data_IF_725245586568
#
_entry.id   IF_725245586568
#
_cell.length_a   1.000
_cell.length_b   1.000
_cell.length_c   1.000
_cell.angle_alpha   90.00
_cell.angle_beta   90.00
_cell.angle_gamma   90.00
#
_symmetry.space_group_name_H-M   'P 1'
#
loop_
_entity.id
_entity.type
_entity.pdbx_description
1 polymer ?
#
# COMPACT_ATOMS: atom_id res chain seq x y z
N UNK A 1 21.35 26.22 7.12
CA UNK A 1 20.34 25.74 7.88
C UNK A 1 18.81 25.73 6.59
N UNK A 2 19.01 25.94 5.40
CA UNK A 2 18.47 25.67 3.98
C UNK A 2 18.82 24.23 3.07
N UNK A 3 19.94 23.96 3.97
CA UNK A 3 20.02 22.53 3.75
C UNK A 3 19.27 21.71 4.34
N UNK A 4 19.80 21.24 5.57
CA UNK A 4 18.45 20.44 6.74
C UNK A 4 16.86 20.76 6.31
N UNK A 5 16.10 21.94 5.79
CA UNK A 5 15.05 22.24 5.63
C UNK A 5 14.51 21.76 4.38
N UNK A 6 15.56 21.98 3.34
CA UNK A 6 15.17 21.06 2.11
C UNK A 6 15.16 19.57 2.41
N UNK A 7 16.28 19.32 2.91
CA UNK A 7 16.41 17.41 3.17
C UNK A 7 14.90 17.13 3.79
N UNK A 8 14.74 17.70 4.74
CA UNK A 8 13.47 17.51 5.33
C UNK A 8 12.03 17.44 4.39
N UNK A 9 12.15 18.26 4.24
CA UNK A 9 10.92 18.31 3.07
C UNK A 9 10.65 17.50 2.07
N UNK A 10 12.08 17.24 1.39
CA UNK A 10 12.21 15.40 0.54
C UNK A 10 11.74 14.63 0.76
N UNK A 11 12.33 14.12 2.54
CA UNK A 11 11.43 13.28 3.25
C UNK A 11 10.21 13.18 3.82
N UNK A 12 9.72 14.23 3.33
CA UNK A 12 8.04 14.72 3.82
C UNK A 12 7.21 14.49 2.58
N UNK A 13 7.82 15.11 1.45
CA UNK A 13 7.28 14.20 0.32
C UNK A 13 7.32 12.94 -0.36
N UNK A 14 8.69 12.38 0.00
CA UNK A 14 8.60 10.25 -0.08
C UNK A 14 7.65 10.21 0.85
N UNK A 15 7.21 10.45 2.05
CA UNK A 15 6.35 9.83 2.83
C UNK A 15 4.58 10.09 2.68
N UNK A 16 4.47 10.91 2.59
CA UNK A 16 3.54 11.30 1.37
C UNK A 16 3.16 10.79 0.38
N UNK A 17 4.02 10.23 -0.85
CA UNK A 17 3.68 9.82 -2.01
C UNK A 17 3.49 7.92 -1.50
N UNK A 18 4.48 8.09 -0.26
CA UNK A 18 4.39 6.70 -0.14
C UNK A 18 2.90 6.31 0.70
N UNK A 19 2.21 7.10 1.75
CA UNK A 19 1.32 6.90 2.01
C UNK A 19 -0.31 7.11 1.23
N UNK A 20 0.03 8.54 0.01
CA UNK A 20 -0.96 8.36 -0.57
C UNK A 20 -0.93 7.16 -1.89
N UNK A 21 0.37 6.29 -2.10
CA UNK A 21 0.28 5.19 -2.67
C UNK A 21 -0.44 3.95 -1.99
N UNK A 22 -0.12 3.47 -0.71
CA UNK A 22 -0.84 3.20 0.11
C UNK A 22 -2.37 3.22 0.45
N UNK A 23 -3.10 4.21 0.29
CA UNK A 23 -4.84 4.63 0.24
C UNK A 23 -4.93 4.23 -1.16
N UNK A 24 -4.40 4.36 -2.26
CA UNK A 24 -4.57 3.78 -2.90
C UNK A 24 -4.67 1.92 -3.10
N UNK A 25 -3.84 1.61 -2.82
CA UNK A 25 -3.94 0.11 -2.20
C UNK A 25 -5.36 -0.41 -1.98
N UNK A 26 -5.66 0.29 -0.68
CA UNK A 26 -6.66 0.02 0.04
C UNK A 26 -8.67 0.60 -0.99
N UNK A 27 -7.98 1.71 -1.29
CA UNK A 27 -9.56 2.64 -1.50
C UNK A 27 -9.89 1.82 -3.41
N UNK A 28 -9.08 1.26 -4.14
CA UNK A 28 -8.97 0.90 -5.37
C UNK A 28 -10.15 -0.66 -4.93
N UNK A 29 -9.79 -1.93 -4.63
CA UNK A 29 -10.46 -3.13 -4.05
C UNK A 29 -11.73 -2.10 -3.33
N UNK A 30 -11.45 -1.73 -1.99
CA UNK A 30 -12.72 -1.40 -1.89
C UNK A 30 -13.62 -0.89 -2.59
N UNK A 31 -13.41 0.05 -3.40
CA UNK A 31 -14.33 0.56 -4.27
C UNK A 31 -14.92 -0.18 -5.10
N UNK A 32 -14.16 -1.16 -5.89
CA UNK A 32 -14.94 -2.59 -6.40
C UNK A 32 -15.01 -3.44 -5.83
N UNK A 33 -14.92 -3.25 -4.43
CA UNK A 33 -16.19 -4.61 -3.64
C UNK A 33 -17.30 -4.06 -3.33
N UNK A 34 -17.45 -2.79 -2.91
CA UNK A 34 -18.67 -2.67 -3.19
C UNK A 34 -19.58 -2.22 -4.08
N UNK A 35 -19.10 -1.66 -5.37
CA UNK A 35 -19.53 -2.07 -6.18
C UNK A 35 -20.02 -3.18 -7.13
N UNK A 36 -19.46 -3.75 -6.79
CA UNK A 36 -19.32 -5.56 -7.48
C UNK A 36 -20.57 -6.32 -6.49
N UNK A 37 -20.04 -5.94 -5.01
CA UNK A 37 -21.09 -6.83 -4.01
C UNK A 37 -22.54 -6.28 -3.87
N UNK A 38 -22.85 -5.22 -3.92
CA UNK A 38 -24.44 -4.47 -3.76
C UNK A 38 -25.05 -5.02 -5.13
N UNK A 39 -24.08 -5.09 -6.61
CA UNK A 39 -24.68 -5.51 -7.43
C UNK A 39 -25.28 -7.38 -7.02
N UNK A 40 -24.54 -7.92 -6.62
CA UNK A 40 -24.92 -9.56 -6.37
C UNK A 40 -25.75 -9.39 -5.50
N UNK A 41 -25.47 -8.34 -4.03
CA UNK A 41 -26.74 -8.25 -3.04
C UNK A 41 -28.03 -8.03 -3.56
N UNK A 42 -28.10 -7.12 -4.56
CA UNK A 42 -29.82 -7.04 -4.88
C UNK A 42 -30.31 -8.05 -5.92
N UNK A 43 -29.00 -9.07 -6.46
CA UNK A 43 -29.93 -9.74 -6.85
C UNK A 43 -30.01 -11.26 -5.96
N UNK A 44 -29.20 -11.49 -5.00
CA UNK A 44 -29.58 -12.40 -4.16
C UNK A 44 -30.73 -11.91 -2.78
N UNK A 45 -31.05 -10.70 -2.75
CA UNK A 45 -31.58 -9.67 -2.01
C UNK A 45 -31.24 -10.13 -0.33
N UNK A 46 -30.04 -10.24 -0.37
CA UNK A 46 -29.00 -10.78 1.00
C UNK A 46 -28.87 -9.58 2.14
N UNK A 47 -29.41 -8.41 1.87
CA UNK A 47 -29.29 -7.24 2.58
C UNK A 47 -27.92 -6.76 2.95
N UNK A 48 -27.06 -6.28 1.94
CA UNK A 48 -26.00 -5.73 2.07
C UNK A 48 -24.75 -7.11 2.76
N UNK A 49 -25.16 -8.25 2.98
CA UNK A 49 -24.46 -9.07 3.92
C UNK A 49 -22.87 -9.20 2.83
N UNK A 50 -23.28 -9.64 1.78
CA UNK A 50 -22.27 -10.09 0.76
C UNK A 50 -21.09 -8.88 0.49
N UNK A 51 -22.02 -7.93 0.38
CA UNK A 51 -21.17 -6.28 0.41
C UNK A 51 -19.91 -6.44 1.17
N UNK A 52 -20.53 -6.67 2.99
CA UNK A 52 -19.83 -6.88 4.21
C UNK A 52 -18.77 -7.13 3.74
N UNK A 53 -18.85 -9.27 3.69
CA UNK A 53 -17.38 -9.57 3.63
C UNK A 53 -16.85 -9.90 2.55
N UNK A 54 -17.46 -9.29 1.20
CA UNK A 54 -16.30 -8.94 0.30
C UNK A 54 -15.73 -7.62 0.76
N UNK A 55 -15.76 -6.55 1.83
CA UNK A 55 -15.16 -5.29 2.10
C UNK A 55 -14.25 -6.25 2.98
N UNK A 56 -14.66 -6.96 3.84
CA UNK A 56 -13.41 -7.81 5.16
C UNK A 56 -12.72 -8.47 4.26
N UNK A 57 -12.79 -9.07 3.90
CA UNK A 57 -11.59 -9.95 2.08
C UNK A 57 -11.05 -9.20 2.23
N UNK A 58 -11.10 -8.04 1.25
CA UNK A 58 -10.59 -7.04 0.51
C UNK A 58 -9.21 -6.20 1.69
N UNK A 59 -10.06 -5.60 2.85
CA UNK A 59 -9.57 -5.44 3.34
C UNK A 59 -8.39 -5.95 4.18
N UNK A 60 -8.28 -7.52 3.85
CA UNK A 60 -7.35 -8.55 4.76
C UNK A 60 -6.32 -8.57 3.45
N UNK A 61 -7.13 -8.34 2.27
CA UNK A 61 -6.12 -8.58 1.28
C UNK A 61 -5.11 -7.77 0.69
N UNK A 62 -5.56 -6.21 1.11
CA UNK A 62 -4.74 -5.02 0.98
C UNK A 62 -3.82 -5.09 1.77
N UNK A 63 -4.02 -5.28 2.84
CA UNK A 63 -2.96 -5.48 4.01
C UNK A 63 -1.99 -6.40 3.50
N UNK A 64 -2.41 -7.95 3.03
CA UNK A 64 -1.21 -8.62 2.54
C UNK A 64 -0.33 -7.97 1.53
N UNK A 65 -1.15 -7.35 0.68
CA UNK A 65 -0.39 -6.39 -0.40
C UNK A 65 0.72 -5.75 -0.06
N UNK A 66 0.60 -4.43 1.04
CA UNK A 66 1.00 -3.77 1.84
C UNK A 66 2.39 -4.37 2.22
N UNK A 67 2.23 -5.77 2.73
CA UNK A 67 3.37 -6.29 3.90
C UNK A 67 4.46 -6.79 2.79
N UNK A 68 3.66 -7.67 1.40
CA UNK A 68 4.62 -7.68 0.01
C UNK A 68 5.26 -7.07 0.01
N UNK A 69 5.12 -5.78 -0.61
CA UNK A 69 5.27 -4.70 -1.02
C UNK A 69 6.40 -3.38 -0.05
N UNK A 70 6.13 -3.89 1.11
CA UNK A 70 7.49 -3.58 2.51
C UNK A 70 8.14 -4.60 2.43
N UNK A 71 8.28 -5.42 2.04
CA UNK A 71 9.54 -6.94 2.17
C UNK A 71 10.27 -6.53 1.02
N UNK A 72 9.39 -6.59 -0.30
CA UNK A 72 10.15 -6.31 -1.72
C UNK A 72 10.79 -5.30 -1.40
N UNK A 73 10.90 -3.97 -0.51
CA UNK A 73 11.32 -2.69 -0.20
C UNK A 73 12.45 -3.00 0.46
N UNK A 74 12.42 -3.03 1.88
CA UNK A 74 13.35 -4.24 2.45
C UNK A 74 14.56 -4.95 2.16
N UNK A 75 14.25 -6.11 1.40
CA UNK A 75 14.66 -6.53 0.31
C UNK A 75 15.94 -5.77 -0.51
N UNK A 76 15.11 -5.14 -1.13
CA UNK A 76 16.19 -3.95 -2.29
C UNK A 76 16.93 -3.16 -1.65
N UNK A 77 16.44 -2.64 -0.26
CA UNK A 77 16.98 -1.54 0.77
C UNK A 77 19.02 -2.39 0.71
N UNK A 78 18.05 -3.91 1.31
CA UNK A 78 19.61 -4.54 1.50
C UNK A 78 20.54 -4.91 0.65
N UNK A 79 19.73 -5.13 -0.63
CA UNK A 79 21.01 -5.68 -1.53
C UNK A 79 21.84 -3.68 -1.87
N UNK A 80 20.97 -2.95 -2.10
CA UNK A 80 21.51 -1.66 -2.23
C UNK A 80 23.02 -1.48 -1.28
N UNK A 81 22.56 -1.65 0.02
CA UNK A 81 23.41 -1.43 1.56
C UNK A 81 24.63 -2.34 1.00
N UNK A 82 24.83 -3.32 0.25
CA UNK A 82 25.72 -4.74 0.38
C UNK A 82 26.53 -4.18 -0.69
N UNK A 83 25.66 -3.61 -1.65
CA UNK A 83 26.69 -3.05 -2.93
C UNK A 83 27.69 -1.54 -2.79
N UNK A 84 26.77 -1.20 -1.86
CA UNK A 84 27.52 0.65 -0.84
C UNK A 84 28.98 0.14 -0.20
N UNK A 85 28.71 -0.92 0.72
CA UNK A 85 29.57 -1.53 1.49
C UNK A 85 30.67 -2.22 0.66
N UNK A 86 30.26 -2.89 -0.49
CA UNK A 86 31.82 -3.29 -0.96
C UNK A 86 32.36 -2.38 -1.74
N UNK A 87 31.77 -1.56 -2.27
CA UNK A 87 32.05 -0.13 -2.66
C UNK A 87 33.19 0.81 -2.21
N UNK A 88 32.94 0.68 -1.14
CA UNK A 88 33.36 1.68 0.18
C UNK A 88 34.86 0.87 0.48
N UNK A 89 34.87 -0.42 0.45
CA UNK A 89 36.27 -1.27 0.51
C UNK A 89 37.04 -1.27 -0.20
N UNK A 90 36.81 -0.99 -1.65
CA UNK A 90 37.83 -0.87 -2.86
C UNK A 90 38.00 0.44 -2.95
#
# INVERSE_FOLDING_TARGET
MDELKKERDRYITKIFWLGFQISFIFAIPAVIGVVVGRKIDYIFNTNNKITTFILFLTFIFSWFLVFVKYNKLNKKLKEINKTVKEHQQN
#
